data_IF_034458808745
#
_entry.id   IF_034458808745
#
_cell.length_a   1.000
_cell.length_b   1.000
_cell.length_c   1.000
_cell.angle_alpha   90.00
_cell.angle_beta   90.00
_cell.angle_gamma   90.00
#
_symmetry.space_group_name_H-M   'P 1'
#
loop_
_entity.id
_entity.type
_entity.pdbx_description
1 polymer ?
#
# COMPACT_ATOMS: atom_id res chain seq x y z
N UNK A 1 35.96 -43.73 36.39
CA UNK A 1 35.94 -44.18 34.67
C UNK A 1 34.83 -43.71 34.09
N UNK A 2 35.22 -42.41 33.71
CA UNK A 2 35.31 -42.17 32.52
C UNK A 2 34.29 -42.49 31.66
N UNK A 3 33.16 -41.80 31.09
CA UNK A 3 33.21 -41.31 30.16
C UNK A 3 32.27 -40.24 29.73
N UNK A 4 33.14 -38.92 29.33
CA UNK A 4 32.18 -37.85 28.61
C UNK A 4 31.68 -37.81 26.74
N UNK A 5 30.41 -37.99 26.71
CA UNK A 5 30.07 -37.79 25.20
C UNK A 5 29.82 -36.12 25.16
N UNK A 6 30.42 -35.65 24.25
CA UNK A 6 30.25 -34.19 24.16
C UNK A 6 29.79 -34.05 22.95
N UNK A 7 28.45 -34.13 22.91
CA UNK A 7 27.46 -33.59 21.48
C UNK A 7 27.54 -32.34 21.40
N UNK A 8 28.19 -31.91 20.89
CA UNK A 8 28.20 -30.59 20.08
C UNK A 8 27.30 -30.06 18.53
N UNK A 9 26.67 -30.42 19.37
CA UNK A 9 24.86 -29.03 18.89
C UNK A 9 25.17 -28.07 18.19
N UNK A 10 25.55 -28.03 16.87
CA UNK A 10 25.88 -26.45 16.09
C UNK A 10 24.90 -25.63 16.26
N UNK A 11 24.56 -24.72 16.52
CA UNK A 11 23.90 -23.75 16.99
C UNK A 11 23.72 -23.09 15.55
N UNK A 12 23.30 -23.41 14.52
CA UNK A 12 22.91 -22.37 13.73
C UNK A 12 21.99 -21.35 13.80
N UNK A 13 22.58 -20.18 13.91
CA UNK A 13 22.11 -19.25 14.28
C UNK A 13 21.28 -18.32 13.05
N UNK A 14 19.94 -18.42 12.93
CA UNK A 14 19.06 -17.72 12.12
C UNK A 14 19.27 -16.17 12.81
N UNK A 15 19.82 -15.30 12.34
CA UNK A 15 20.05 -13.95 12.36
C UNK A 15 18.80 -13.64 12.11
N UNK A 16 17.85 -13.52 12.24
CA UNK A 16 16.32 -12.73 12.49
C UNK A 16 16.99 -11.42 12.10
N UNK A 17 17.10 -10.82 10.95
CA UNK A 17 17.12 -9.12 11.28
C UNK A 17 15.75 -8.88 11.37
N UNK A 18 15.41 -7.71 12.18
CA UNK A 18 14.20 -7.08 12.41
C UNK A 18 14.16 -6.27 11.20
N UNK A 19 13.34 -6.45 10.35
CA UNK A 19 13.17 -5.28 8.95
C UNK A 19 13.00 -3.91 9.65
N UNK A 20 13.70 -3.32 9.64
CA UNK A 20 14.06 -1.64 10.12
C UNK A 20 12.37 -1.12 9.26
N UNK A 21 11.28 -1.00 9.69
CA UNK A 21 10.85 -0.02 9.11
C UNK A 21 11.53 1.51 9.07
N UNK A 22 11.60 1.48 7.68
CA UNK A 22 11.67 2.94 7.40
C UNK A 22 11.12 4.27 8.19
N UNK A 23 11.92 4.98 9.09
CA UNK A 23 11.14 5.80 9.76
C UNK A 23 10.37 6.68 8.37
N UNK A 24 9.08 7.04 8.37
CA UNK A 24 7.92 7.44 8.25
C UNK A 24 8.26 9.03 8.84
N UNK A 25 8.86 9.89 7.42
CA UNK A 25 8.96 10.93 7.84
C UNK A 25 8.12 11.75 8.45
N UNK A 26 7.28 11.83 9.14
CA UNK A 26 6.65 12.54 9.78
C UNK A 26 6.49 13.99 8.85
N UNK A 27 5.36 13.90 7.82
CA UNK A 27 4.81 14.89 7.26
C UNK A 27 4.61 16.24 8.09
N UNK A 28 5.66 16.95 8.27
CA UNK A 28 5.70 18.22 9.13
C UNK A 28 4.85 19.61 8.57
N UNK A 29 3.65 19.23 9.19
CA UNK A 29 2.69 20.84 8.02
C UNK A 29 1.30 20.34 8.25
N UNK A 30 0.97 18.69 7.82
CA UNK A 30 -0.21 18.00 7.68
C UNK A 30 -1.07 17.32 8.65
N UNK A 31 -1.35 18.45 9.71
CA UNK A 31 -2.35 17.55 10.61
C UNK A 31 -3.75 17.78 10.72
N UNK A 32 -4.33 17.59 11.79
CA UNK A 32 -6.02 17.46 11.96
C UNK A 32 -6.42 19.20 12.52
N UNK A 33 -5.52 20.15 13.05
CA UNK A 33 -5.65 21.53 12.70
C UNK A 33 -5.12 22.70 12.21
N UNK A 34 -4.33 21.98 11.07
CA UNK A 34 -3.58 22.77 10.10
C UNK A 34 -4.50 22.64 8.78
N UNK A 35 -5.22 21.55 8.40
CA UNK A 35 -6.20 21.39 7.35
C UNK A 35 -7.08 22.69 7.34
N UNK A 36 -7.78 22.93 6.47
CA UNK A 36 -8.73 23.25 6.06
C UNK A 36 -9.81 23.66 6.86
N UNK A 37 -10.90 24.39 7.31
CA UNK A 37 -11.93 24.24 7.92
C UNK A 37 -12.87 22.97 7.53
N UNK A 38 -13.07 22.96 5.88
CA UNK A 38 -13.94 22.36 5.54
C UNK A 38 -13.50 20.80 5.19
N UNK A 39 -12.31 20.96 5.12
CA UNK A 39 -11.49 19.42 5.04
C UNK A 39 -11.86 19.16 6.61
N UNK A 40 -11.63 20.13 7.75
CA UNK A 40 -12.00 19.52 8.35
C UNK A 40 -13.45 19.33 9.28
N UNK A 41 -14.62 19.83 8.73
CA UNK A 41 -15.49 19.36 9.10
C UNK A 41 -15.98 18.06 8.14
N UNK A 42 -15.27 17.97 7.34
CA UNK A 42 -15.48 16.36 6.26
C UNK A 42 -14.75 15.29 7.00
N UNK A 43 -13.79 15.55 7.74
CA UNK A 43 -12.84 14.53 8.16
C UNK A 43 -13.04 14.34 9.55
N UNK A 44 -13.94 15.13 10.54
CA UNK A 44 -13.69 14.79 11.94
C UNK A 44 -13.84 13.65 12.63
N UNK A 45 -15.75 12.83 11.62
CA UNK A 45 -16.35 12.30 12.35
C UNK A 45 -15.13 10.52 12.19
N UNK A 46 -14.81 10.55 11.25
CA UNK A 46 -13.66 9.64 10.44
C UNK A 46 -12.31 9.76 11.08
N UNK A 47 -11.69 10.97 11.37
CA UNK A 47 -10.31 11.00 12.19
C UNK A 47 -10.82 10.75 13.65
N UNK A 48 -11.73 11.24 14.42
CA UNK A 48 -11.90 10.45 15.44
C UNK A 48 -12.32 8.95 16.01
N UNK A 49 -12.88 8.77 15.38
CA UNK A 49 -13.02 7.16 14.98
C UNK A 49 -11.84 6.49 15.40
N UNK A 50 -10.90 7.09 14.32
CA UNK A 50 -9.81 6.16 13.64
C UNK A 50 -8.50 6.17 15.34
N UNK A 51 -8.66 7.63 15.47
CA UNK A 51 -8.05 7.39 16.71
C UNK A 51 -8.17 7.18 17.62
N UNK A 52 -9.34 6.92 18.36
CA UNK A 52 -9.85 5.97 19.25
C UNK A 52 -9.57 4.82 19.40
N UNK A 53 -9.89 3.82 17.81
CA UNK A 53 -9.60 2.73 17.73
C UNK A 53 -8.38 2.04 16.95
N UNK A 54 -7.86 3.11 16.31
CA UNK A 54 -6.29 2.41 15.92
C UNK A 54 -4.92 3.29 16.26
N UNK A 55 -5.47 4.57 16.87
CA UNK A 55 -4.52 5.57 17.07
C UNK A 55 -4.29 6.68 16.65
N UNK A 56 -3.47 7.58 17.20
CA UNK A 56 -3.29 8.53 16.23
C UNK A 56 -2.27 8.23 15.10
N UNK A 57 -0.95 7.43 15.09
CA UNK A 57 -0.41 7.54 14.11
C UNK A 57 -1.24 7.13 12.71
N UNK A 58 -1.79 5.85 12.89
CA UNK A 58 -2.70 5.54 11.28
C UNK A 58 -4.27 6.46 11.59
N UNK A 59 -4.76 7.51 12.22
CA UNK A 59 -5.35 8.51 11.63
C UNK A 59 -4.97 10.12 11.24
N UNK A 60 -3.73 9.84 11.32
CA UNK A 60 -2.54 11.20 10.43
C UNK A 60 -2.32 10.85 9.42
N UNK A 61 -1.99 9.11 9.58
CA UNK A 61 -1.55 8.65 7.91
C UNK A 61 -2.73 8.63 7.15
N UNK A 62 -3.77 8.64 7.71
CA UNK A 62 -5.35 8.22 6.92
C UNK A 62 -5.51 10.00 6.59
N UNK A 63 -5.26 10.73 7.49
CA UNK A 63 -5.70 12.38 7.05
C UNK A 63 -4.43 12.93 6.21
N UNK A 64 -3.32 12.46 6.06
CA UNK A 64 -2.73 13.14 5.27
C UNK A 64 -2.87 12.29 3.38
N UNK A 65 -3.25 11.16 3.54
CA UNK A 65 -4.12 10.54 2.15
C UNK A 65 -4.54 11.48 1.57
N UNK A 66 -5.59 12.06 2.35
CA UNK A 66 -7.26 12.05 2.20
C UNK A 66 -6.96 13.99 1.80
N UNK A 67 -6.18 14.22 2.52
CA UNK A 67 -6.30 15.97 3.13
C UNK A 67 -5.04 16.67 1.92
N UNK A 68 -3.89 15.89 1.76
CA UNK A 68 -2.87 16.89 2.43
C UNK A 68 -1.94 15.87 0.62
N UNK A 69 -2.08 15.09 0.18
CA UNK A 69 -1.25 14.43 -1.14
C UNK A 69 -1.83 15.71 -2.40
N UNK A 70 -0.93 15.71 -3.17
CA UNK A 70 -1.43 16.25 -4.05
C UNK A 70 -1.59 14.91 -5.47
N UNK A 71 -2.46 15.52 -6.30
CA UNK A 71 -2.88 14.81 -7.14
C UNK A 71 -1.64 13.48 -7.63
N UNK A 72 -0.73 14.10 -7.51
CA UNK A 72 0.77 13.68 -8.61
C UNK A 72 1.20 12.47 -7.21
N UNK A 73 1.47 12.85 -5.89
CA UNK A 73 1.54 12.11 -5.07
C UNK A 73 0.47 10.65 -4.96
N UNK A 74 -0.17 11.02 -5.05
CA UNK A 74 -1.68 10.02 -4.90
C UNK A 74 -1.38 8.83 -6.18
N UNK A 75 -1.02 9.35 -7.55
CA UNK A 75 -0.33 8.76 -8.55
C UNK A 75 0.25 7.96 -8.47
N UNK A 76 1.77 8.32 -7.54
CA UNK A 76 2.33 7.35 -7.59
C UNK A 76 2.92 6.64 -6.38
N UNK A 77 1.83 6.81 -4.98
CA UNK A 77 1.72 6.26 -4.29
C UNK A 77 0.54 4.90 -4.98
N UNK A 78 0.26 5.44 -5.76
CA UNK A 78 -1.27 4.16 -6.33
C UNK A 78 -0.20 2.81 -6.38
N UNK A 79 -0.34 1.56 -6.20
CA UNK A 79 0.54 0.53 -6.64
C UNK A 79 -0.47 -0.12 -7.47
N UNK A 80 0.34 -0.36 -8.67
CA UNK A 80 0.23 -0.63 -10.32
C UNK A 80 -0.04 -2.05 -9.53
N UNK A 81 -1.52 -2.56 -10.42
CA UNK A 81 -1.90 -3.80 -10.10
C UNK A 81 -1.59 -4.77 -11.26
N UNK A 82 -0.59 -6.02 -10.97
CA UNK A 82 0.02 -6.69 -11.39
C UNK A 82 -0.78 -7.16 -12.52
N UNK A 83 -0.75 -7.67 -13.95
CA UNK A 83 -1.95 -8.27 -14.79
C UNK A 83 -0.93 -9.64 -14.47
N UNK A 84 -2.49 -10.57 -13.69
CA UNK A 84 -2.60 -11.79 -13.82
C UNK A 84 -2.83 -12.98 -15.09
N UNK A 85 -2.46 -13.81 -15.18
CA UNK A 85 -2.37 -14.84 -15.50
C UNK A 85 -3.92 -15.63 -15.75
N UNK A 86 -4.67 -16.79 -16.54
CA UNK A 86 -5.57 -17.46 -15.99
C UNK A 86 -5.11 -18.23 -14.61
N UNK A 87 -4.26 -18.75 -14.20
CA UNK A 87 -3.69 -19.54 -13.12
C UNK A 87 -3.62 -18.49 -11.98
N UNK A 88 -3.72 -16.99 -11.50
CA UNK A 88 -3.41 -16.32 -10.51
C UNK A 88 -2.01 -16.04 -10.52
N UNK A 89 -0.92 -15.93 -11.52
CA UNK A 89 0.17 -15.57 -11.17
C UNK A 89 0.31 -14.29 -11.79
N UNK A 90 1.33 -13.36 -11.52
CA UNK A 90 2.04 -12.00 -11.68
C UNK A 90 2.78 -12.77 -13.52
N UNK A 91 1.81 -12.06 -14.55
CA UNK A 91 2.95 -12.16 -16.11
C UNK A 91 4.01 -11.88 -15.94
N UNK A 92 4.88 -12.11 -16.93
CA UNK A 92 6.48 -11.80 -17.23
C UNK A 92 6.59 -10.78 -18.10
N UNK A 93 5.60 -11.36 -19.56
CA UNK A 93 5.52 -10.37 -19.75
C UNK A 93 3.84 -9.98 -20.43
N UNK A 94 4.09 -8.34 -20.41
CA UNK A 94 2.42 -7.94 -20.91
C UNK A 94 2.32 -7.63 -22.46
N UNK A 95 1.19 -7.61 -22.93
CA UNK A 95 0.83 -7.02 -23.99
C UNK A 95 0.01 -5.98 -24.14
N UNK A 96 -0.43 -4.40 -24.73
CA UNK A 96 -1.63 -4.04 -24.96
C UNK A 96 -2.64 -4.53 -25.89
N UNK A 97 -3.74 -4.91 -25.74
CA UNK A 97 -5.03 -5.29 -26.46
C UNK A 97 -5.94 -4.35 -26.43
N UNK A 98 -6.29 -3.86 -27.31
CA UNK A 98 -7.74 -2.55 -27.73
C UNK A 98 -9.01 -3.51 -27.54
N UNK A 99 -9.25 -3.55 -26.17
CA UNK A 99 -11.02 -3.74 -25.68
C UNK A 99 -11.72 -3.17 -25.72
N UNK A 100 -12.76 -3.72 -26.17
CA UNK A 100 -14.46 -3.07 -25.96
C UNK A 100 -15.06 -2.97 -24.58
N UNK A 101 -15.05 -1.83 -24.21
CA UNK A 101 -15.59 -1.24 -22.76
C UNK A 101 -16.90 -0.40 -23.30
N UNK A 102 -17.70 -0.79 -22.41
CA UNK A 102 -19.15 0.56 -22.28
C UNK A 102 -18.76 1.46 -21.40
N UNK A 103 -19.23 2.53 -22.22
CA UNK A 103 -18.78 4.06 -22.13
C UNK A 103 -19.70 4.05 -20.85
N UNK A 104 -20.03 5.61 -19.71
CA UNK A 104 -20.95 5.62 -19.10
C UNK A 104 -22.33 6.56 -19.66
N UNK A 105 -22.39 6.44 -20.95
CA UNK A 105 -23.49 7.11 -21.45
C UNK A 105 -24.09 5.91 -22.34
N UNK A 106 -23.39 4.46 -22.76
CA UNK A 106 -24.11 3.32 -23.01
C UNK A 106 -23.07 3.37 -24.50
N UNK A 107 -22.45 4.37 -25.03
CA UNK A 107 -21.27 4.51 -25.98
C UNK A 107 -20.46 3.10 -25.97
N UNK A 108 -20.08 2.25 -26.81
CA UNK A 108 -18.76 1.34 -26.54
C UNK A 108 -17.52 2.28 -26.81
N UNK A 109 -16.60 2.42 -26.25
CA UNK A 109 -15.36 2.85 -26.22
C UNK A 109 -14.26 1.45 -26.44
N UNK A 110 -12.96 1.91 -27.18
CA UNK A 110 -11.78 0.82 -27.44
C UNK A 110 -11.13 1.73 -26.51
N UNK A 111 -10.34 0.91 -25.67
CA UNK A 111 -9.35 0.86 -24.54
C UNK A 111 -8.40 -0.23 -24.68
N UNK A 112 -7.11 0.33 -24.76
CA UNK A 112 -6.43 -0.74 -24.11
C UNK A 112 -6.10 -1.18 -23.05
N UNK A 113 -5.86 -2.41 -23.07
CA UNK A 113 -6.19 -3.38 -21.69
C UNK A 113 -4.50 -4.42 -21.62
N UNK A 114 -3.82 -4.32 -20.59
CA UNK A 114 -2.38 -5.24 -20.40
C UNK A 114 -3.11 -6.64 -20.20
N UNK A 115 -2.99 -7.51 -21.30
CA UNK A 115 -3.11 -8.63 -20.95
C UNK A 115 -1.62 -9.77 -21.19
N UNK A 116 -1.55 -10.95 -20.57
CA UNK A 116 -0.24 -11.56 -20.59
C UNK A 116 -0.27 -11.76 -21.96
N UNK A 117 0.77 -12.44 -22.47
CA UNK A 117 1.74 -12.67 -23.50
C UNK A 117 3.27 -13.67 -23.77
N UNK A 118 2.49 -14.28 -22.58
CA UNK A 118 3.86 -15.05 -21.77
C UNK A 118 3.42 -16.82 -22.54
#
# INVERSE_FOLDING_TARGET
>A
MRLLIAAALLSVGFANLPAMAAPQEKVHGCTFDTISEEDRSRFQSRYKRRLRLHGAEVADTWLHEQACMTAEERRAARPEKPVLDKDGNPCTKTRLEMRVSPGFDGAMTMSPVPVCDD
#
